data_IF_494659659904
#
_entry.id   IF_494659659904
#
_cell.length_a   1.000
_cell.length_b   1.000
_cell.length_c   1.000
_cell.angle_alpha   90.00
_cell.angle_beta   90.00
_cell.angle_gamma   90.00
#
_symmetry.space_group_name_H-M   'P 1'
#
loop_
_entity.id
_entity.type
_entity.pdbx_description
1 polymer ?
#
# COMPACT_ATOMS: atom_id res chain seq x y z
N UNK A 1 -14.48 -62.33 -42.48
CA UNK A 1 -15.42 -61.09 -42.89
C UNK A 1 -15.54 -60.52 -41.38
N UNK A 2 -15.19 -59.67 -41.94
CA UNK A 2 -15.00 -58.54 -40.45
C UNK A 2 -16.36 -57.84 -40.03
N UNK A 3 -16.35 -57.96 -38.76
CA UNK A 3 -17.35 -56.19 -38.12
C UNK A 3 -16.78 -56.54 -36.98
N UNK A 4 -15.77 -55.60 -36.29
CA UNK A 4 -15.79 -55.33 -35.21
C UNK A 4 -16.08 -53.57 -34.97
N UNK A 5 -17.79 -53.41 -34.34
CA UNK A 5 -18.42 -52.00 -34.23
C UNK A 5 -17.74 -51.16 -32.95
N UNK A 6 -16.75 -50.65 -32.59
CA UNK A 6 -16.38 -49.69 -31.71
C UNK A 6 -16.77 -48.42 -31.04
N UNK A 7 -17.89 -48.68 -31.44
CA UNK A 7 -18.55 -46.87 -31.02
C UNK A 7 -19.28 -47.02 -29.31
N UNK A 8 -18.29 -47.13 -28.18
CA UNK A 8 -19.00 -46.63 -27.58
C UNK A 8 -17.71 -46.40 -26.26
N UNK A 9 -16.79 -45.93 -26.63
CA UNK A 9 -15.65 -45.19 -25.80
C UNK A 9 -15.49 -44.23 -25.89
N UNK A 10 -16.57 -42.92 -25.62
CA UNK A 10 -16.14 -41.19 -25.56
C UNK A 10 -17.04 -40.75 -25.39
N UNK A 11 -17.13 -40.08 -24.13
CA UNK A 11 -18.18 -39.33 -23.46
C UNK A 11 -17.70 -39.36 -22.36
N UNK A 12 -17.38 -39.97 -21.14
CA UNK A 12 -17.23 -39.94 -19.81
C UNK A 12 -15.80 -39.15 -19.85
N UNK A 13 -14.99 -38.91 -21.32
CA UNK A 13 -13.76 -37.62 -20.84
C UNK A 13 -14.11 -36.45 -21.10
N UNK A 14 -15.07 -36.07 -21.77
CA UNK A 14 -15.54 -34.88 -22.44
C UNK A 14 -16.31 -34.19 -21.20
N UNK A 15 -17.82 -35.36 -20.27
CA UNK A 15 -18.19 -34.74 -19.52
C UNK A 15 -17.53 -33.94 -18.55
N UNK A 16 -16.92 -34.56 -17.76
CA UNK A 16 -15.76 -34.18 -16.31
C UNK A 16 -14.99 -32.81 -17.22
N UNK A 17 -14.45 -32.75 -18.50
CA UNK A 17 -13.68 -31.56 -18.71
C UNK A 17 -14.56 -30.12 -18.70
N UNK A 18 -15.68 -30.66 -19.76
CA UNK A 18 -16.83 -29.57 -19.75
C UNK A 18 -17.65 -29.28 -18.30
N UNK A 19 -17.46 -29.51 -17.48
CA UNK A 19 -17.58 -29.48 -16.20
C UNK A 19 -17.02 -28.52 -15.12
N UNK A 20 -15.33 -28.91 -15.34
CA UNK A 20 -14.57 -28.46 -15.09
C UNK A 20 -14.29 -26.80 -15.19
N UNK A 21 -14.84 -27.27 -16.74
CA UNK A 21 -14.66 -25.82 -17.70
C UNK A 21 -15.43 -24.52 -17.22
N UNK A 22 -16.72 -25.31 -17.09
CA UNK A 22 -17.77 -24.70 -16.49
C UNK A 22 -17.87 -24.30 -15.12
N UNK A 23 -16.96 -24.97 -14.82
CA UNK A 23 -16.75 -24.42 -13.28
C UNK A 23 -15.84 -23.10 -12.98
N UNK A 24 -14.66 -23.07 -13.50
CA UNK A 24 -13.64 -22.42 -13.83
C UNK A 24 -14.32 -20.51 -14.61
N UNK A 25 -15.22 -21.24 -15.53
CA UNK A 25 -16.11 -19.76 -16.14
C UNK A 25 -17.02 -19.25 -15.36
N UNK A 26 -17.91 -19.82 -14.38
CA UNK A 26 -18.59 -19.40 -13.00
C UNK A 26 -18.07 -18.88 -11.83
N UNK A 27 -16.64 -19.42 -11.72
CA UNK A 27 -15.67 -18.63 -10.99
C UNK A 27 -14.81 -17.49 -11.10
N UNK A 28 -14.96 -17.34 -12.39
CA UNK A 28 -14.15 -16.52 -13.35
C UNK A 28 -15.13 -15.10 -13.49
N UNK A 29 -16.69 -15.71 -13.39
CA UNK A 29 -17.33 -14.91 -13.48
C UNK A 29 -18.20 -14.36 -12.79
N UNK A 30 -17.90 -14.98 -11.59
CA UNK A 30 -17.73 -14.81 -9.96
C UNK A 30 -16.71 -13.49 -9.37
N UNK A 31 -15.91 -13.90 -9.72
CA UNK A 31 -14.12 -13.24 -9.35
C UNK A 31 -14.31 -11.94 -10.25
N UNK A 32 -15.23 -11.66 -11.66
CA UNK A 32 -15.17 -10.83 -12.49
C UNK A 32 -16.11 -9.48 -12.08
N UNK A 33 -17.36 -10.30 -11.30
CA UNK A 33 -18.22 -9.45 -10.92
C UNK A 33 -18.04 -9.11 -9.19
N UNK A 34 -16.94 -9.58 -8.97
CA UNK A 34 -16.71 -9.50 -7.59
C UNK A 34 -15.69 -7.93 -7.70
N UNK A 35 -14.53 -8.39 -8.64
CA UNK A 35 -13.83 -7.19 -8.96
C UNK A 35 -14.52 -5.88 -9.32
N UNK A 36 -15.42 -5.89 -9.85
CA UNK A 36 -16.68 -4.59 -10.88
C UNK A 36 -17.41 -4.39 -9.37
N UNK A 37 -17.67 -4.81 -8.37
CA UNK A 37 -18.62 -4.28 -7.39
C UNK A 37 -17.69 -3.69 -6.46
N UNK A 38 -16.72 -3.79 -6.19
CA UNK A 38 -15.56 -4.07 -4.85
C UNK A 38 -14.74 -2.45 -4.40
N UNK A 39 -15.03 -1.58 -6.29
CA UNK A 39 -14.52 -0.12 -5.88
C UNK A 39 -15.39 0.81 -5.05
N UNK A 40 -14.62 1.41 -3.96
CA UNK A 40 -15.83 1.96 -3.21
C UNK A 40 -15.64 3.41 -4.56
N UNK A 41 -16.88 4.12 -3.87
CA UNK A 41 -17.43 5.63 -4.86
C UNK A 41 -15.68 6.46 -4.39
N UNK A 42 -15.75 6.69 -5.72
CA UNK A 42 -14.22 8.34 -5.40
C UNK A 42 -15.41 9.35 -4.83
N UNK A 43 -14.79 9.80 -4.32
CA UNK A 43 -15.31 10.98 -3.74
C UNK A 43 -15.12 12.07 -4.78
N UNK A 44 -15.96 13.06 -4.65
CA UNK A 44 -16.29 14.35 -4.89
C UNK A 44 -15.03 15.10 -5.23
N UNK A 45 -13.93 15.33 -5.83
CA UNK A 45 -12.68 15.94 -6.26
C UNK A 45 -13.27 18.15 -5.78
N UNK A 46 -13.12 17.95 -4.07
CA UNK A 46 -13.09 18.92 -3.35
C UNK A 46 -12.05 20.00 -3.11
N UNK A 47 -12.06 20.76 -2.46
CA UNK A 47 -10.45 21.32 -2.05
C UNK A 47 -10.38 21.02 -0.97
N UNK A 48 -11.76 20.33 0.17
CA UNK A 48 -11.20 20.10 1.29
C UNK A 48 -10.87 18.29 1.52
N UNK A 49 -11.45 17.42 0.51
CA UNK A 49 -10.77 16.04 0.14
C UNK A 49 -9.45 16.15 -0.30
N UNK A 50 -9.11 17.32 -1.13
CA UNK A 50 -7.48 17.28 -1.62
C UNK A 50 -6.97 17.82 -0.53
N UNK A 51 -6.75 17.93 0.26
CA UNK A 51 -6.53 18.90 1.75
C UNK A 51 -6.21 17.49 2.46
N UNK A 52 -7.19 17.20 2.74
CA UNK A 52 -7.28 15.63 3.88
C UNK A 52 -6.62 14.39 2.86
N UNK A 53 -6.53 14.71 1.72
CA UNK A 53 -5.65 13.62 0.90
C UNK A 53 -4.55 13.84 1.23
N UNK A 54 -3.65 14.93 1.21
CA UNK A 54 -2.48 15.53 1.40
C UNK A 54 -2.07 15.35 2.92
N UNK A 55 -3.25 15.42 3.91
CA UNK A 55 -3.21 15.21 5.34
C UNK A 55 -2.75 13.83 5.96
N UNK A 56 -3.43 13.15 5.07
CA UNK A 56 -3.09 11.46 4.81
C UNK A 56 -1.82 11.11 4.63
N UNK A 57 -1.18 11.42 3.59
CA UNK A 57 0.48 11.09 2.88
C UNK A 57 1.15 12.10 4.23
N UNK A 58 0.58 12.82 4.80
CA UNK A 58 1.50 13.11 6.11
C UNK A 58 1.32 12.38 7.43
N UNK A 59 -0.03 12.24 7.79
CA UNK A 59 -0.20 10.95 8.49
C UNK A 59 0.51 9.68 8.26
N UNK A 60 0.34 9.29 7.10
CA UNK A 60 1.05 7.40 6.72
C UNK A 60 2.77 8.08 7.08
N UNK A 61 3.42 8.84 6.78
CA UNK A 61 4.50 8.93 7.06
C UNK A 61 5.08 8.30 8.45
N UNK A 62 4.06 9.63 9.23
CA UNK A 62 4.24 9.26 10.60
C UNK A 62 3.79 8.05 10.94
N UNK A 63 3.42 7.41 10.40
CA UNK A 63 3.09 5.87 10.33
C UNK A 63 2.13 5.36 11.41
N UNK A 64 1.05 6.51 11.64
CA UNK A 64 -0.33 6.07 12.31
C UNK A 64 -0.65 5.08 11.99
N UNK A 65 -1.03 4.17 12.98
CA UNK A 65 -2.03 2.80 12.51
C UNK A 65 -3.09 2.42 13.50
N UNK A 66 -4.11 2.45 13.11
CA UNK A 66 -5.15 1.61 13.97
C UNK A 66 -5.09 0.74 14.62
N UNK A 67 -5.21 0.74 15.84
CA UNK A 67 -5.01 -0.90 16.49
C UNK A 67 -6.86 -1.30 16.00
N UNK A 68 -6.73 -2.74 16.33
CA UNK A 68 -7.78 -3.58 16.70
C UNK A 68 -9.08 -3.19 17.62
N UNK A 69 -8.17 -2.42 18.68
CA UNK A 69 -9.10 -1.56 19.99
C UNK A 69 -9.63 0.01 19.48
N UNK A 70 -9.18 0.40 17.79
CA UNK A 70 -9.84 1.88 17.27
C UNK A 70 -8.14 2.64 18.11
N UNK A 71 -7.86 2.10 18.71
CA UNK A 71 -6.21 3.22 19.16
C UNK A 71 -5.02 3.19 18.15
N UNK A 72 -5.17 5.01 17.59
CA UNK A 72 -4.32 5.13 17.02
C UNK A 72 -2.84 4.86 17.48
N UNK A 73 -1.83 4.03 17.36
CA UNK A 73 -0.94 4.06 17.79
C UNK A 73 0.65 4.42 16.89
N UNK A 74 1.74 4.32 17.14
CA UNK A 74 2.51 4.78 16.30
C UNK A 74 3.86 4.09 15.96
N UNK A 75 3.94 3.69 14.82
CA UNK A 75 4.93 2.41 14.47
C UNK A 75 6.28 3.36 14.85
N UNK A 76 6.95 4.12 15.59
CA UNK A 76 8.61 4.70 15.70
C UNK A 76 9.54 3.84 14.93
N UNK A 77 9.55 2.70 14.91
CA UNK A 77 10.34 2.55 13.34
C UNK A 77 10.41 2.53 12.08
N UNK A 78 8.94 2.70 11.70
CA UNK A 78 8.34 2.76 10.14
C UNK A 78 8.17 4.20 10.13
N UNK A 79 8.50 5.23 11.05
CA UNK A 79 8.14 6.67 10.49
C UNK A 79 9.41 7.15 9.80
N UNK A 80 9.09 7.77 8.69
CA UNK A 80 9.96 8.98 8.22
C UNK A 80 9.04 10.31 8.38
N UNK A 81 9.92 10.57 8.70
CA UNK A 81 10.64 12.17 9.32
C UNK A 81 10.28 12.84 8.19
N UNK A 82 11.76 12.97 7.23
CA UNK A 82 11.40 13.34 6.17
C UNK A 82 10.27 13.55 4.83
N UNK A 83 9.59 12.68 5.11
CA UNK A 83 8.51 12.63 4.16
C UNK A 83 7.34 13.31 4.94
N UNK A 84 6.89 13.10 6.18
CA UNK A 84 5.99 13.69 7.02
C UNK A 84 5.89 15.02 7.11
N UNK A 85 7.49 15.71 6.81
CA UNK A 85 7.91 16.88 6.75
C UNK A 85 8.08 17.53 5.21
N UNK A 86 7.62 16.84 4.42
CA UNK A 86 7.64 17.16 3.14
C UNK A 86 6.20 17.80 3.08
N UNK A 87 5.30 16.30 3.40
CA UNK A 87 4.08 16.74 3.10
C UNK A 87 3.37 18.16 4.05
N UNK A 88 3.64 18.15 4.86
CA UNK A 88 3.39 19.31 5.94
C UNK A 88 4.19 20.49 4.82
N UNK A 89 5.42 20.54 4.47
CA UNK A 89 5.69 22.19 3.73
C UNK A 89 4.82 21.97 2.81
N UNK A 90 4.44 20.79 1.51
CA UNK A 90 3.87 21.35 0.77
C UNK A 90 2.36 21.26 0.75
N UNK A 91 1.58 21.02 2.18
CA UNK A 91 0.51 22.22 2.53
C UNK A 91 0.58 23.54 3.08
N UNK A 92 1.65 23.54 3.26
CA UNK A 92 2.52 25.00 3.73
C UNK A 92 2.38 26.05 2.11
N UNK A 93 2.92 25.39 0.97
CA UNK A 93 3.27 26.00 -0.18
C UNK A 93 1.73 25.97 -0.93
N UNK A 94 0.86 25.13 -0.64
CA UNK A 94 -0.64 25.58 -0.52
C UNK A 94 -1.39 26.36 -0.20
N UNK A 95 -1.34 26.89 1.03
CA UNK A 95 -1.98 27.61 1.85
C UNK A 95 -1.18 29.22 1.15
N UNK A 96 -0.02 29.07 0.81
CA UNK A 96 0.69 30.06 0.08
C UNK A 96 0.40 30.79 -0.83
N UNK A 97 -0.11 29.95 -1.87
CA UNK A 97 -0.17 29.67 -3.26
C UNK A 97 -1.59 29.68 -3.40
N UNK A 98 -2.61 29.37 -2.72
CA UNK A 98 -4.00 29.66 -2.73
C UNK A 98 -4.98 31.06 -1.59
N UNK A 99 -3.73 31.94 -1.12
CA UNK A 99 -4.19 32.86 -0.11
C UNK A 99 -4.85 33.69 -1.06
N UNK A 100 -6.41 34.28 -0.71
CA UNK A 100 -7.55 35.00 -1.81
C UNK A 100 -8.42 34.46 -2.49
N UNK A 101 -7.98 33.51 -2.79
CA UNK A 101 -9.05 32.03 -3.44
C UNK A 101 -9.76 31.21 -2.69
N UNK A 102 -9.47 30.99 -1.23
CA UNK A 102 -10.56 30.52 -0.72
C UNK A 102 -11.18 30.90 0.32
N UNK A 103 -12.36 30.62 0.54
CA UNK A 103 -13.71 30.72 1.63
C UNK A 103 -13.05 30.68 2.82
N UNK A 104 -13.64 31.44 3.74
CA UNK A 104 -12.96 31.48 4.80
C UNK A 104 -13.39 29.94 6.06
N UNK A 105 -14.22 29.13 5.37
CA UNK A 105 -14.11 27.87 5.69
C UNK A 105 -13.24 27.03 5.38
N UNK A 106 -12.46 27.11 3.86
CA UNK A 106 -11.98 26.91 3.65
C UNK A 106 -10.10 26.87 4.40
N UNK A 107 -9.89 28.03 4.13
CA UNK A 107 -8.80 28.69 4.58
C UNK A 107 -8.38 28.47 6.48
N UNK A 108 -9.69 28.82 7.00
CA UNK A 108 -9.74 27.88 8.50
C UNK A 108 -9.51 26.58 8.79
N UNK A 109 -9.62 25.62 7.98
CA UNK A 109 -9.49 23.88 7.46
C UNK A 109 -7.56 24.01 7.39
N UNK A 110 -7.64 24.57 6.11
CA UNK A 110 -6.45 24.19 5.78
C UNK A 110 -5.50 24.52 7.12
N UNK A 111 -5.50 26.05 7.58
CA UNK A 111 -4.59 26.22 8.65
C UNK A 111 -4.66 25.37 10.00
N UNK A 112 -5.65 25.02 10.83
CA UNK A 112 -5.94 23.88 11.67
C UNK A 112 -5.38 22.69 11.52
N UNK A 113 -5.36 22.29 9.91
CA UNK A 113 -4.62 21.34 9.60
C UNK A 113 -3.50 20.95 9.29
N UNK A 114 -3.08 21.78 9.20
CA UNK A 114 -0.90 22.13 8.69
C UNK A 114 -0.56 22.42 10.10
N UNK A 115 -1.36 22.99 11.46
CA UNK A 115 -0.86 23.40 12.77
C UNK A 115 -0.81 22.31 13.84
N UNK A 116 -2.11 21.28 13.14
CA UNK A 116 -2.80 20.28 14.03
C UNK A 116 -0.93 19.33 13.65
N UNK A 117 -0.81 19.01 12.00
CA UNK A 117 -0.06 18.35 11.15
C UNK A 117 1.36 19.06 12.32
N UNK A 118 1.76 19.94 12.08
CA UNK A 118 3.24 20.30 13.03
C UNK A 118 3.38 19.74 14.19
N UNK A 119 2.63 20.10 15.06
CA UNK A 119 2.40 19.80 16.41
C UNK A 119 2.09 18.74 16.64
N UNK A 120 1.96 17.39 15.99
CA UNK A 120 1.85 15.68 15.73
C UNK A 120 3.41 15.39 14.84
N UNK A 121 3.56 16.12 14.15
CA UNK A 121 4.93 16.17 13.71
C UNK A 121 6.33 16.39 14.54
N UNK A 122 6.17 17.12 15.61
CA UNK A 122 7.24 17.56 16.84
C UNK A 122 7.21 16.49 17.46
N UNK A 123 5.96 16.03 18.60
CA UNK A 123 6.03 15.17 19.29
C UNK A 123 5.98 13.77 18.80
N UNK A 124 5.87 13.36 17.53
CA UNK A 124 6.59 12.26 16.96
C UNK A 124 7.81 12.33 16.84
N UNK A 125 8.37 13.11 16.45
CA UNK A 125 9.94 13.48 16.15
C UNK A 125 10.39 13.31 17.45
N UNK A 126 10.27 13.67 18.66
CA UNK A 126 10.65 13.65 19.91
C UNK A 126 10.87 12.35 20.57
N UNK A 127 9.81 11.68 20.27
CA UNK A 127 9.48 10.24 20.37
C UNK A 127 10.28 9.20 20.01
N UNK A 128 10.78 9.75 18.53
CA UNK A 128 11.63 8.74 17.72
C UNK A 128 12.91 8.89 17.97
N UNK A 129 13.39 10.27 18.34
CA UNK A 129 14.73 10.68 18.90
C UNK A 129 14.61 9.55 20.32
N UNK A 130 13.77 9.89 21.06
CA UNK A 130 14.12 8.99 22.65
C UNK A 130 14.29 7.30 21.99
N UNK A 131 13.20 6.94 21.40
CA UNK A 131 13.24 5.47 20.86
C UNK A 131 14.58 5.45 20.60
N UNK A 132 15.23 6.17 19.51
CA UNK A 132 16.47 5.66 18.98
C UNK A 132 17.32 6.31 19.67
N UNK A 133 17.47 6.82 21.28
CA UNK A 133 18.63 7.19 22.08
C UNK A 133 18.38 5.82 23.38
N UNK A 134 17.25 5.22 23.30
CA UNK A 134 17.17 3.87 24.43
C UNK A 134 17.74 2.71 23.57
N UNK A 135 17.21 2.73 22.18
CA UNK A 135 17.45 1.35 21.65
C UNK A 135 18.76 1.03 20.64
N UNK A 136 18.85 2.49 20.16
CA UNK A 136 20.48 2.58 19.46
C UNK A 136 21.88 2.46 20.10
N UNK A 137 21.66 2.37 20.99
CA UNK A 137 22.87 2.11 22.10
C UNK A 137 23.73 0.84 22.04
N UNK A 138 23.36 0.32 21.53
CA UNK A 138 24.03 -1.31 21.54
C UNK A 138 24.50 -2.48 20.08
N UNK A 139 25.35 -1.35 19.65
CA UNK A 139 26.67 -1.92 18.45
C UNK A 139 27.61 -2.71 18.85
N UNK A 140 28.47 -3.97 19.74
CA UNK A 140 29.60 -4.16 19.66
C UNK A 140 29.89 -4.49 18.39
N UNK A 141 31.05 -4.04 18.34
CA UNK A 141 31.85 -4.23 17.24
C UNK A 141 32.48 -5.50 17.26
N UNK A 142 32.17 -6.83 17.36
CA UNK A 142 32.78 -8.30 16.63
C UNK A 142 32.79 -8.55 15.38
N UNK A 143 33.87 -8.48 14.35
CA UNK A 143 34.05 -8.62 13.53
C UNK A 143 34.63 -9.87 13.41
N UNK A 144 34.50 -10.76 13.36
CA UNK A 144 34.96 -12.17 13.50
C UNK A 144 34.68 -12.90 11.34
N UNK A 145 35.76 -12.88 11.02
CA UNK A 145 35.95 -13.55 9.60
C UNK A 145 36.03 -15.02 9.59
N UNK A 146 35.25 -15.19 8.83
CA UNK A 146 35.54 -17.16 8.66
C UNK A 146 35.21 -17.68 7.24
N UNK A 147 35.79 -17.68 6.06
CA UNK A 147 35.87 -18.41 4.56
C UNK A 147 35.13 -19.33 4.46
N UNK A 148 34.03 -19.07 3.65
CA UNK A 148 33.47 -20.54 2.97
C UNK A 148 33.02 -20.59 1.37
N UNK A 149 34.16 -20.68 0.30
CA UNK A 149 33.88 -20.60 -0.53
C UNK A 149 32.46 -21.57 -1.50
N UNK A 150 31.88 -21.51 -2.12
CA UNK A 150 31.71 -22.64 -3.04
C UNK A 150 30.55 -22.05 -4.31
N UNK A 151 31.11 -21.84 -5.28
CA UNK A 151 30.94 -21.20 -6.59
C UNK A 151 29.31 -22.32 -7.08
N UNK A 152 28.17 -21.88 -7.67
CA UNK A 152 27.00 -22.06 -8.20
C UNK A 152 26.80 -21.57 -8.60
N UNK A 153 26.95 -21.21 -9.64
CA UNK A 153 25.80 -20.72 -11.27
C UNK A 153 24.59 -21.49 -11.28
N UNK A 154 23.62 -20.27 -11.57
CA UNK A 154 22.58 -20.73 -12.18
C UNK A 154 21.82 -19.36 -12.25
N UNK A 155 21.73 -19.42 -13.79
CA UNK A 155 20.70 -18.22 -14.25
C UNK A 155 19.11 -18.87 -14.45
N UNK A 156 18.67 -18.10 -13.80
CA UNK A 156 16.88 -17.93 -14.25
C UNK A 156 16.43 -16.23 -14.21
N UNK A 157 16.89 -15.91 -15.19
CA UNK A 157 15.73 -14.28 -15.24
C UNK A 157 14.49 -14.39 -15.76
N UNK A 158 13.51 -14.21 -14.51
CA UNK A 158 11.95 -14.54 -15.02
C UNK A 158 11.75 -12.91 -13.94
N UNK A 159 12.07 -11.84 -14.66
CA UNK A 159 11.16 -10.86 -14.36
C UNK A 159 10.10 -10.41 -15.33
N UNK A 160 8.94 -10.88 -15.18
CA UNK A 160 8.05 -10.29 -15.93
C UNK A 160 7.03 -9.03 -15.90
N UNK A 161 7.94 -8.55 -16.53
CA UNK A 161 7.69 -7.06 -16.64
C UNK A 161 6.76 -6.40 -17.62
N UNK A 162 5.68 -6.06 -17.28
CA UNK A 162 4.43 -5.66 -18.01
C UNK A 162 5.22 -4.69 -19.42
N UNK A 163 4.62 -4.79 -20.54
CA UNK A 163 5.26 -3.99 -21.59
C UNK A 163 4.16 -3.11 -21.91
N UNK A 164 3.92 -1.86 -21.92
CA UNK A 164 2.83 -1.00 -21.90
C UNK A 164 2.89 -1.11 -23.93
N UNK A 165 1.87 -0.79 -24.38
CA UNK A 165 2.56 -0.04 -25.59
C UNK A 165 2.73 1.47 -25.89
#
# INVERSE_FOLDING_TARGET
MTETDPSNHFSADEDWKSEAEAERARLAEADAKAAASEQPPIPEATFEYFVIALASQAMMAMAMRPDPSGQVFIDLNAVDLKMAEHHIDLLAVLDDKTKGNLTDEESKMLTETVDGLRTQYVQIKNQVQEHLAKHGGGLTPDAQTGPGTTTGEDTASGGSGLIIP
#
